data_IF_435334857931
#
_entry.id   IF_435334857931
#
_cell.length_a   1.000
_cell.length_b   1.000
_cell.length_c   1.000
_cell.angle_alpha   90.00
_cell.angle_beta   90.00
_cell.angle_gamma   90.00
#
_symmetry.space_group_name_H-M   'P 1'
#
loop_
_entity.id
_entity.type
_entity.pdbx_description
1 polymer ?
#
# COMPACT_ATOMS: atom_id res chain seq x y z
N UNK A 1 26.94 5.89 -20.59
CA UNK A 1 25.63 4.67 -21.06
C UNK A 1 24.83 5.25 -19.88
N UNK A 2 23.77 5.95 -20.49
CA UNK A 2 22.45 6.23 -20.30
C UNK A 2 21.74 5.29 -19.50
N UNK A 3 21.43 5.19 -18.35
CA UNK A 3 21.00 3.98 -17.86
C UNK A 3 19.32 4.49 -18.06
N UNK A 4 18.41 3.57 -18.35
CA UNK A 4 17.26 3.74 -19.15
C UNK A 4 16.38 2.93 -17.92
N UNK A 5 15.79 4.11 -16.62
CA UNK A 5 15.41 3.80 -15.71
C UNK A 5 13.46 3.65 -15.75
N UNK A 6 13.11 2.91 -15.33
CA UNK A 6 11.13 2.80 -15.23
C UNK A 6 10.87 3.00 -13.92
N UNK A 7 9.74 3.75 -14.01
CA UNK A 7 9.35 3.61 -12.87
C UNK A 7 7.96 2.56 -12.51
N UNK A 8 7.25 2.45 -11.42
CA UNK A 8 5.81 1.66 -11.62
C UNK A 8 4.66 2.77 -11.72
N UNK A 9 4.69 3.53 -12.51
CA UNK A 9 3.87 4.63 -12.28
C UNK A 9 2.99 4.27 -13.86
N UNK A 10 1.96 4.57 -13.68
CA UNK A 10 1.14 4.89 -15.23
C UNK A 10 0.48 6.20 -14.97
N UNK A 11 0.43 6.84 -15.97
CA UNK A 11 -0.13 8.36 -16.80
C UNK A 11 -1.63 8.33 -16.87
N UNK A 12 -2.82 8.94 -16.16
CA UNK A 12 -3.75 8.73 -16.93
C UNK A 12 -3.93 10.90 -17.25
N UNK A 13 -5.21 10.74 -18.13
CA UNK A 13 -5.55 12.10 -18.09
C UNK A 13 -6.39 12.77 -17.63
N UNK A 14 -6.72 14.21 -17.04
CA UNK A 14 -7.53 14.97 -16.24
C UNK A 14 -8.83 14.69 -17.01
N UNK A 15 -10.02 14.80 -16.38
CA UNK A 15 -11.20 14.32 -16.26
C UNK A 15 -11.65 15.43 -17.41
N UNK A 16 -12.27 15.43 -18.18
CA UNK A 16 -12.33 16.19 -19.82
C UNK A 16 -13.50 17.40 -19.19
N UNK A 17 -14.42 17.09 -18.11
CA UNK A 17 -15.11 18.01 -17.36
C UNK A 17 -14.90 17.79 -16.00
N UNK A 18 -14.98 18.98 -15.31
CA UNK A 18 -15.15 19.08 -13.86
C UNK A 18 -16.08 18.49 -13.12
N UNK A 19 -15.78 17.22 -12.32
CA UNK A 19 -16.27 16.47 -11.76
C UNK A 19 -17.17 17.43 -10.70
N UNK A 20 -18.36 17.62 -10.66
CA UNK A 20 -19.42 17.99 -10.15
C UNK A 20 -19.57 16.76 -8.91
N UNK A 21 -19.70 17.28 -7.27
CA UNK A 21 -19.25 16.13 -6.02
C UNK A 21 -20.97 16.60 -5.35
N UNK A 22 -21.73 15.78 -5.10
CA UNK A 22 -23.13 16.07 -4.53
C UNK A 22 -22.75 15.61 -3.17
N UNK A 23 -23.13 16.48 -2.04
CA UNK A 23 -22.96 16.69 -0.74
C UNK A 23 -24.28 16.70 0.55
N UNK A 24 -23.93 16.04 1.35
CA UNK A 24 -25.08 16.05 2.29
C UNK A 24 -24.69 15.97 3.86
N UNK A 25 -25.25 16.48 4.69
CA UNK A 25 -24.99 17.02 6.60
C UNK A 25 -25.56 15.54 6.95
N UNK A 26 -26.32 14.56 6.85
CA UNK A 26 -26.98 13.20 7.26
C UNK A 26 -26.21 12.27 5.74
N UNK A 27 -25.79 10.64 7.20
CA UNK A 27 -25.23 9.70 6.52
C UNK A 27 -26.42 9.19 5.67
N UNK A 28 -26.25 9.22 4.43
CA UNK A 28 -27.59 8.59 3.49
C UNK A 28 -27.06 7.09 3.09
N UNK A 29 -27.72 6.45 2.43
CA UNK A 29 -27.20 5.09 1.45
C UNK A 29 -26.45 5.72 0.72
N UNK A 30 -25.54 4.67 0.58
CA UNK A 30 -24.29 4.98 -0.09
C UNK A 30 -23.62 6.35 0.00
N UNK A 31 -23.60 7.01 1.21
CA UNK A 31 -23.02 8.29 1.26
C UNK A 31 -21.46 7.36 1.77
N UNK A 32 -20.54 8.58 1.43
CA UNK A 32 -19.05 8.63 2.27
C UNK A 32 -18.87 9.66 2.74
N UNK A 33 -18.21 9.26 4.54
CA UNK A 33 -17.55 11.12 5.09
C UNK A 33 -16.41 11.16 4.05
N UNK A 34 -16.48 12.67 4.51
CA UNK A 34 -15.25 13.96 4.38
C UNK A 34 -15.01 14.45 5.84
N UNK A 35 -13.68 14.49 6.30
CA UNK A 35 -13.62 15.06 7.25
C UNK A 35 -13.23 16.39 6.78
N UNK A 36 -13.25 17.23 8.18
CA UNK A 36 -13.79 19.55 7.97
C UNK A 36 -12.08 19.44 7.01
N UNK A 37 -11.03 18.51 7.39
CA UNK A 37 -9.52 19.18 7.32
C UNK A 37 -9.61 19.64 5.53
N UNK A 38 -10.61 18.90 4.74
CA UNK A 38 -11.15 18.71 3.39
C UNK A 38 -11.86 19.97 2.96
N UNK A 39 -12.43 20.52 3.90
CA UNK A 39 -13.71 21.52 3.79
C UNK A 39 -12.72 22.72 2.93
N UNK A 40 -13.44 23.29 1.65
CA UNK A 40 -12.82 24.09 0.66
C UNK A 40 -13.64 25.52 0.96
N UNK A 41 -13.43 26.22 0.33
CA UNK A 41 -14.54 27.57 0.14
C UNK A 41 -16.06 27.28 -0.37
N UNK A 42 -16.17 25.99 -1.52
CA UNK A 42 -17.37 25.94 -2.33
C UNK A 42 -17.76 24.93 -1.05
N UNK A 43 -17.24 24.38 -0.18
CA UNK A 43 -18.09 23.40 0.76
C UNK A 43 -18.60 24.30 1.69
N UNK A 44 -17.86 25.38 2.02
CA UNK A 44 -18.93 25.99 3.48
C UNK A 44 -19.66 26.80 2.57
N UNK A 45 -19.53 27.32 0.99
CA UNK A 45 -21.00 28.24 0.73
C UNK A 45 -21.74 27.03 0.06
N UNK A 46 -21.44 26.16 0.44
CA UNK A 46 -23.23 24.89 -0.01
C UNK A 46 -23.39 25.11 1.12
N UNK A 47 -23.10 24.90 2.45
CA UNK A 47 -24.02 24.96 3.06
C UNK A 47 -23.87 26.55 4.11
N UNK A 48 -24.53 27.18 3.60
CA UNK A 48 -24.57 28.96 4.27
C UNK A 48 -25.01 29.11 5.70
N UNK A 49 -25.95 28.61 5.91
CA UNK A 49 -26.98 28.24 7.41
C UNK A 49 -26.05 27.37 8.11
N UNK A 50 -25.44 26.58 7.80
CA UNK A 50 -25.07 25.02 8.95
C UNK A 50 -23.30 26.07 9.35
N UNK A 51 -23.37 25.99 10.67
CA UNK A 51 -21.84 26.44 11.32
C UNK A 51 -21.11 25.06 11.17
N UNK A 52 -20.47 24.32 10.13
CA UNK A 52 -19.47 23.53 9.36
C UNK A 52 -18.41 23.53 10.73
N UNK A 53 -17.75 24.20 11.36
CA UNK A 53 -17.10 24.52 12.27
C UNK A 53 -17.14 23.38 13.34
N UNK A 54 -18.36 23.33 13.75
CA UNK A 54 -18.89 21.88 14.42
C UNK A 54 -18.77 20.96 14.30
N UNK A 55 -19.51 20.58 13.01
CA UNK A 55 -19.01 19.67 12.18
C UNK A 55 -17.80 18.70 12.23
N UNK A 56 -17.29 17.83 12.28
CA UNK A 56 -15.99 16.32 12.32
C UNK A 56 -16.21 16.17 10.65
N UNK A 57 -17.51 15.48 10.58
CA UNK A 57 -17.13 15.33 9.22
C UNK A 57 -19.00 16.09 8.35
N UNK A 58 -18.83 15.74 6.63
CA UNK A 58 -19.95 16.09 5.73
C UNK A 58 -19.99 14.74 4.99
N UNK A 59 -20.85 14.41 4.21
CA UNK A 59 -20.78 13.23 4.07
C UNK A 59 -21.12 13.70 1.88
N UNK A 60 -20.89 12.46 1.19
CA UNK A 60 -20.75 12.64 -0.20
C UNK A 60 -21.38 11.36 -1.00
N UNK A 61 -22.35 11.35 -2.01
CA UNK A 61 -21.97 10.18 -2.62
C UNK A 61 -21.45 10.36 -4.06
N UNK A 62 -20.38 11.36 -4.25
CA UNK A 62 -19.59 11.78 -5.06
C UNK A 62 -19.86 12.37 -6.27
N UNK A 63 -20.64 11.69 -7.16
CA UNK A 63 -20.79 12.05 -8.81
C UNK A 63 -22.68 11.33 -8.79
N UNK A 64 -22.86 10.47 -8.06
CA UNK A 64 -24.78 10.00 -7.62
C UNK A 64 -25.02 11.35 -7.34
N UNK A 65 -26.34 11.49 -8.17
CA UNK A 65 -26.80 13.20 -7.77
C UNK A 65 -27.98 12.70 -6.66
N UNK A 66 -28.03 13.13 -5.64
CA UNK A 66 -29.04 13.50 -4.61
C UNK A 66 -29.91 14.40 -4.65
N UNK A 67 -31.49 14.17 -4.73
CA UNK A 67 -32.15 15.13 -5.18
C UNK A 67 -32.36 16.52 -4.36
N UNK A 68 -32.33 17.86 -4.58
CA UNK A 68 -32.29 18.88 -3.55
C UNK A 68 -31.29 19.35 -2.94
N UNK A 69 -30.25 18.13 -3.08
CA UNK A 69 -28.88 18.27 -2.31
C UNK A 69 -27.74 19.36 -2.57
N UNK A 70 -26.67 20.39 -2.25
CA UNK A 70 -26.18 21.22 -2.44
C UNK A 70 -24.94 20.38 -3.25
N UNK A 71 -24.13 20.76 -4.29
CA UNK A 71 -23.53 19.70 -5.21
C UNK A 71 -22.10 21.31 -5.07
N UNK A 72 -20.97 20.71 -5.73
CA UNK A 72 -19.42 21.72 -5.60
C UNK A 72 -19.07 21.11 -6.70
N UNK A 73 -18.27 22.20 -7.65
CA UNK A 73 -17.35 21.59 -8.71
C UNK A 73 -15.71 21.62 -8.69
N UNK A 74 -15.08 20.15 -8.78
CA UNK A 74 -14.18 20.14 -8.51
C UNK A 74 -12.94 20.64 -9.17
N UNK A 75 -12.72 21.97 -8.55
CA UNK A 75 -10.90 22.44 -8.89
C UNK A 75 -9.92 21.71 -8.84
N UNK A 76 -9.68 21.36 -9.66
CA UNK A 76 -8.43 20.89 -9.77
C UNK A 76 -6.84 20.55 -9.60
N UNK A 77 -6.75 22.26 -9.11
CA UNK A 77 -5.74 22.94 -8.87
C UNK A 77 -5.57 23.57 -7.26
N UNK A 78 -6.98 23.45 -6.85
CA UNK A 78 -6.54 23.44 -5.05
C UNK A 78 -6.83 22.29 -4.09
N UNK A 79 -5.69 22.35 -3.44
CA UNK A 79 -5.16 21.11 -2.36
C UNK A 79 -6.40 20.39 -1.87
N UNK A 80 -7.70 21.18 -1.41
CA UNK A 80 -8.59 20.80 -0.29
C UNK A 80 -9.08 20.29 -1.32
N UNK A 81 -9.78 20.75 -2.42
CA UNK A 81 -10.55 19.91 -3.71
C UNK A 81 -9.94 18.51 -4.32
N UNK A 82 -8.31 18.47 -4.78
CA UNK A 82 -8.43 17.98 -5.12
C UNK A 82 -8.12 16.66 -4.13
N UNK A 83 -7.74 16.79 -3.11
CA UNK A 83 -8.04 15.41 -1.59
C UNK A 83 -9.58 15.13 -1.73
N UNK A 84 -10.26 15.91 -1.93
CA UNK A 84 -11.54 15.18 -2.23
C UNK A 84 -11.80 14.19 -3.61
N UNK A 85 -11.06 15.07 -4.51
CA UNK A 85 -11.18 14.39 -6.07
C UNK A 85 -10.00 12.98 -5.98
N UNK A 86 -9.00 12.92 -5.11
CA UNK A 86 -8.27 11.77 -4.76
C UNK A 86 -9.23 10.61 -3.87
N UNK A 87 -10.15 11.10 -3.02
CA UNK A 87 -11.23 9.89 -2.68
C UNK A 87 -12.01 9.53 -3.60
N UNK A 88 -12.57 10.44 -4.38
CA UNK A 88 -13.23 9.86 -4.98
C UNK A 88 -12.99 8.79 -6.38
N UNK A 89 -11.77 8.94 -6.34
CA UNK A 89 -11.23 7.63 -7.40
C UNK A 89 -10.03 6.60 -6.34
N UNK A 90 -10.22 7.11 -5.33
CA UNK A 90 -9.83 6.18 -4.45
C UNK A 90 -11.00 4.99 -4.37
N UNK A 91 -12.33 5.52 -4.37
CA UNK A 91 -13.35 5.18 -4.51
C UNK A 91 -13.95 4.33 -5.80
N UNK A 92 -13.37 4.71 -6.65
CA UNK A 92 -13.58 4.33 -8.09
C UNK A 92 -13.11 3.03 -8.67
N UNK A 93 -11.47 2.90 -7.73
CA UNK A 93 -10.70 1.69 -7.68
C UNK A 93 -10.98 0.71 -6.78
N UNK A 94 -11.55 0.98 -5.72
CA UNK A 94 -11.80 0.12 -4.48
C UNK A 94 -13.46 -0.75 -5.41
N UNK A 95 -14.57 0.45 -6.31
CA UNK A 95 -15.68 -0.40 -6.72
C UNK A 95 -15.31 -1.58 -7.42
N UNK A 96 -14.64 -0.95 -8.57
CA UNK A 96 -14.27 -1.93 -9.58
C UNK A 96 -13.47 -2.88 -9.53
N UNK A 97 -13.01 -3.18 -8.37
CA UNK A 97 -11.95 -4.25 -8.04
C UNK A 97 -13.10 -5.39 -7.03
N UNK A 98 -14.11 -4.64 -5.98
CA UNK A 98 -15.26 -5.14 -5.60
C UNK A 98 -15.77 -5.97 -6.16
N UNK A 99 -16.43 -4.84 -7.81
CA UNK A 99 -17.80 -5.72 -8.68
C UNK A 99 -16.95 -6.74 -9.23
N UNK A 100 -15.41 -7.23 -9.36
CA UNK A 100 -15.13 -8.20 -10.19
C UNK A 100 -14.63 -9.30 -8.91
N UNK A 101 -15.63 -9.24 -7.93
CA UNK A 101 -15.40 -9.99 -6.70
C UNK A 101 -14.04 -10.28 -5.92
N UNK A 102 -13.07 -9.30 -5.93
CA UNK A 102 -11.91 -9.36 -5.18
C UNK A 102 -11.69 -9.16 -4.21
N UNK A 103 -10.67 -9.67 -3.21
CA UNK A 103 -10.59 -9.30 -1.93
C UNK A 103 -9.56 -7.38 -2.07
N UNK A 104 -10.93 -6.42 -1.41
CA UNK A 104 -9.98 -5.24 -1.48
C UNK A 104 -10.04 -4.23 -0.02
N UNK A 105 -8.95 -4.06 0.38
CA UNK A 105 -8.07 -3.77 1.56
C UNK A 105 -7.62 -2.24 1.55
N UNK A 106 -7.66 -1.78 2.76
CA UNK A 106 -6.83 -0.33 3.33
C UNK A 106 -5.15 -0.97 3.98
N UNK A 107 -4.23 -0.84 3.18
CA UNK A 107 -2.77 -0.98 3.99
C UNK A 107 -2.77 -0.51 4.80
N UNK A 108 -1.03 -0.53 5.38
CA UNK A 108 -0.77 0.21 6.72
C UNK A 108 -1.00 1.76 6.12
N UNK A 109 -0.53 1.96 5.36
CA UNK A 109 -0.52 3.97 4.95
C UNK A 109 -1.70 4.00 4.28
N UNK A 110 -2.73 3.16 4.34
CA UNK A 110 -4.27 3.31 3.74
C UNK A 110 -4.16 3.64 2.50
N UNK A 111 -3.55 3.23 1.79
CA UNK A 111 -3.68 2.75 0.62
C UNK A 111 -4.48 1.44 0.01
N UNK A 112 -5.18 1.48 -1.56
CA UNK A 112 -6.01 0.64 -1.86
C UNK A 112 -5.35 -0.34 -1.96
N UNK A 113 -5.27 -1.56 -1.41
CA UNK A 113 -4.77 -2.78 -1.66
C UNK A 113 -5.46 -3.87 -2.29
N UNK A 114 -5.39 -4.14 -3.35
CA UNK A 114 -6.77 -5.78 -3.92
C UNK A 114 -5.30 -7.05 -3.76
N UNK A 115 -6.42 -8.04 -3.50
CA UNK A 115 -5.62 -9.34 -3.39
C UNK A 115 -6.22 -10.31 -4.59
N UNK A 116 -4.99 -10.81 -5.65
CA UNK A 116 -5.20 -11.23 -6.80
C UNK A 116 -4.95 -12.82 -6.24
N UNK A 117 -6.29 -13.56 -6.42
CA UNK A 117 -6.28 -14.90 -6.38
C UNK A 117 -4.70 -15.51 -7.23
N UNK A 118 -4.30 -16.23 -7.26
CA UNK A 118 -3.06 -17.18 -7.46
C UNK A 118 -3.52 -18.49 -8.22
N UNK A 119 -3.17 -18.62 -9.21
CA UNK A 119 -3.33 -20.29 -9.97
C UNK A 119 -1.82 -21.46 -9.76
N UNK A 120 -1.02 -20.47 -8.76
CA UNK A 120 0.03 -21.25 -8.42
C UNK A 120 0.65 -21.27 -6.77
N UNK A 121 0.69 -22.75 -6.23
CA UNK A 121 1.01 -22.80 -4.80
C UNK A 121 -0.06 -22.55 -4.09
N UNK A 122 -1.59 -22.43 -4.64
CA UNK A 122 -2.84 -22.86 -3.47
C UNK A 122 -1.91 -24.49 -3.08
N UNK A 123 -2.44 -25.12 -1.62
CA UNK A 123 -2.63 -26.04 -1.36
C UNK A 123 -3.86 -26.87 -0.77
N UNK A 124 -4.01 -27.64 -0.33
CA UNK A 124 -5.40 -28.06 0.51
C UNK A 124 -5.43 -27.19 1.76
N UNK A 125 -4.63 -26.83 2.02
CA UNK A 125 -4.50 -26.23 3.72
C UNK A 125 -4.96 -24.39 3.37
N UNK A 126 -4.61 -23.86 2.20
CA UNK A 126 -4.57 -22.44 1.87
C UNK A 126 -4.65 -22.01 0.39
N UNK A 127 -5.14 -21.37 0.43
CA UNK A 127 -5.05 -19.99 -1.02
C UNK A 127 -4.28 -19.15 -1.01
N UNK A 128 -3.32 -18.88 -1.68
CA UNK A 128 -2.06 -17.73 -2.01
C UNK A 128 -3.30 -16.66 -3.22
N UNK A 129 -2.19 -16.05 -2.29
CA UNK A 129 -3.16 -14.39 -2.72
C UNK A 129 -1.62 -13.52 -3.24
N UNK A 130 -1.30 -12.72 -4.43
CA UNK A 130 -0.66 -11.30 -4.81
C UNK A 130 -1.44 -10.42 -4.29
N UNK A 131 -0.43 -9.51 -3.63
CA UNK A 131 -1.17 -8.18 -3.22
C UNK A 131 -0.30 -7.07 -4.14
N UNK A 132 -1.50 -6.15 -4.36
CA UNK A 132 -1.19 -5.04 -5.05
C UNK A 132 -1.56 -3.58 -4.00
N UNK A 133 -1.15 -2.61 -4.36
CA UNK A 133 -1.30 -1.49 -3.87
C UNK A 133 -1.64 -0.41 -4.96
N UNK A 134 -1.96 0.57 -4.62
CA UNK A 134 -2.66 1.59 -5.40
C UNK A 134 -2.59 3.01 -4.90
N UNK A 135 -1.89 4.14 -4.93
CA UNK A 135 -1.21 5.32 -4.71
C UNK A 135 -1.64 6.32 -5.97
N UNK A 136 -2.76 7.02 -5.59
CA UNK A 136 -3.03 8.23 -6.71
C UNK A 136 -2.02 9.48 -6.15
N UNK A 137 -0.99 10.42 -7.13
CA UNK A 137 -0.42 11.27 -6.87
C UNK A 137 -0.76 12.23 -7.90
N UNK A 138 -0.87 13.53 -7.82
CA UNK A 138 -0.82 14.19 -8.81
C UNK A 138 0.12 15.25 -9.23
N UNK A 139 0.31 15.10 -10.50
CA UNK A 139 1.66 16.11 -11.14
C UNK A 139 3.07 16.11 -10.50
N UNK A 140 3.43 14.83 -10.17
CA UNK A 140 4.60 14.76 -9.09
C UNK A 140 5.78 14.24 -9.78
N UNK A 141 5.42 13.21 -10.93
CA UNK A 141 6.88 12.92 -11.66
C UNK A 141 6.47 13.78 -13.15
N UNK A 142 5.30 13.89 -13.79
CA UNK A 142 5.10 14.70 -15.16
C UNK A 142 3.40 15.83 -14.34
N UNK A 143 3.31 16.05 -15.57
CA UNK A 143 1.91 17.37 -15.52
C UNK A 143 0.85 16.81 -15.25
N UNK A 144 0.61 15.48 -15.43
CA UNK A 144 -0.26 14.77 -15.61
C UNK A 144 -0.99 13.64 -13.95
N UNK A 145 -2.05 13.10 -13.77
CA UNK A 145 -2.66 12.42 -12.78
C UNK A 145 -1.66 11.23 -12.86
N UNK A 146 -1.11 10.47 -11.32
CA UNK A 146 -0.62 9.94 -11.84
C UNK A 146 -0.94 8.39 -10.64
N UNK A 147 -1.02 7.30 -11.03
CA UNK A 147 -1.35 6.15 -10.57
C UNK A 147 -0.19 4.84 -10.42
N UNK A 148 0.42 5.22 -8.66
CA UNK A 148 1.66 4.09 -8.87
C UNK A 148 0.84 2.92 -8.19
N UNK A 149 1.81 1.60 -9.24
CA UNK A 149 1.39 0.69 -8.52
C UNK A 149 2.28 -0.65 -7.79
N UNK A 150 2.39 -0.86 -6.99
CA UNK A 150 3.27 -1.48 -6.15
C UNK A 150 2.78 -3.23 -5.93
N UNK A 151 3.50 -3.74 -5.72
CA UNK A 151 3.50 -5.27 -4.95
C UNK A 151 3.33 -5.22 -3.79
N UNK A 152 2.86 -5.79 -2.96
CA UNK A 152 2.97 -5.81 -1.55
C UNK A 152 3.40 -7.29 -0.96
N UNK A 153 3.58 -8.26 -1.65
CA UNK A 153 4.01 -9.64 -1.33
C UNK A 153 2.99 -10.05 -1.54
N UNK A 154 3.05 -11.45 -1.41
CA UNK A 154 1.73 -12.93 -0.81
C UNK A 154 1.27 -12.66 0.03
N UNK A 155 -0.13 -13.15 0.24
CA UNK A 155 -0.75 -14.05 1.59
C UNK A 155 -1.41 -15.08 1.12
N UNK A 156 -1.27 -15.56 2.76
CA UNK A 156 -2.39 -17.06 2.36
C UNK A 156 -3.31 -16.71 2.84
N UNK A 157 -4.18 -17.26 2.74
CA UNK A 157 -5.99 -17.70 3.30
C UNK A 157 -6.43 -19.40 3.61
N UNK A 158 -6.34 -19.65 4.88
CA UNK A 158 -6.92 -21.05 5.37
C UNK A 158 -7.99 -21.20 4.45
N UNK A 159 -7.76 -22.89 3.78
CA UNK A 159 -9.51 -23.10 3.23
C UNK A 159 -10.57 -24.10 4.21
N UNK A 160 -10.17 -23.98 5.68
CA UNK A 160 -10.63 -24.47 7.02
C UNK A 160 -11.18 -23.17 7.06
N UNK A 161 -12.51 -23.06 7.59
CA UNK A 161 -13.41 -21.70 8.54
C UNK A 161 -12.91 -21.37 9.69
N UNK A 162 -12.95 -19.92 10.16
CA UNK A 162 -12.85 -19.91 11.96
C UNK A 162 -13.85 -21.03 12.79
N UNK A 163 -14.86 -21.07 11.74
CA UNK A 163 -15.86 -22.56 13.10
C UNK A 163 -15.08 -23.75 12.60
N UNK A 164 -14.18 -23.90 12.04
CA UNK A 164 -13.45 -25.44 12.09
C UNK A 164 -11.98 -26.02 12.26
N UNK A 165 -11.66 -24.23 13.38
CA UNK A 165 -10.26 -24.00 14.10
C UNK A 165 -11.12 -24.39 15.95
N UNK A 166 -10.32 -25.09 16.34
CA UNK A 166 -10.36 -25.13 18.02
C UNK A 166 -9.43 -24.08 18.54
N UNK A 167 -8.16 -24.14 17.68
CA UNK A 167 -7.12 -22.90 18.50
C UNK A 167 -7.32 -21.70 18.11
N UNK A 168 -8.49 -21.36 18.79
CA UNK A 168 -8.83 -19.82 18.13
C UNK A 168 -8.02 -18.96 18.44
N UNK A 169 -6.85 -18.96 19.33
CA UNK A 169 -6.43 -17.89 20.36
C UNK A 169 -5.38 -17.27 18.98
N UNK A 170 -4.96 -18.30 18.07
CA UNK A 170 -3.67 -17.95 17.29
C UNK A 170 -4.18 -17.28 16.27
N UNK A 171 -5.25 -17.36 16.08
CA UNK A 171 -6.30 -16.62 14.69
C UNK A 171 -5.90 -14.92 14.98
N UNK A 172 -5.26 -14.23 14.01
CA UNK A 172 -5.21 -12.86 14.12
C UNK A 172 -5.68 -12.37 13.24
N UNK A 173 -6.72 -12.47 12.15
CA UNK A 173 -7.12 -11.50 11.24
C UNK A 173 -7.27 -12.70 9.98
N UNK A 174 -8.88 -12.61 9.61
CA UNK A 174 -9.58 -13.49 8.85
C UNK A 174 -10.11 -12.53 7.51
N UNK A 175 -10.13 -12.56 6.30
CA UNK A 175 -11.21 -13.04 5.10
C UNK A 175 -12.71 -13.16 5.39
N UNK A 176 -13.56 -12.25 5.06
CA UNK A 176 -14.99 -12.34 5.18
C UNK A 176 -15.25 -11.72 3.85
N UNK A 177 -16.09 -12.47 3.04
CA UNK A 177 -16.47 -11.65 1.55
C UNK A 177 -15.10 -11.27 1.03
N UNK A 178 -15.12 -10.11 0.89
CA UNK A 178 -14.08 -9.52 0.32
C UNK A 178 -13.31 -8.31 1.04
N UNK A 179 -13.94 -8.55 2.57
CA UNK A 179 -13.36 -7.68 3.16
C UNK A 179 -11.90 -8.62 4.05
N UNK A 180 -11.15 -8.08 4.97
CA UNK A 180 -10.54 -8.52 5.94
C UNK A 180 -10.94 -7.58 7.12
N UNK A 181 -11.07 -8.65 8.40
CA UNK A 181 -11.08 -8.01 9.93
C UNK A 181 -9.62 -8.17 10.71
N UNK A 182 -9.82 -7.79 12.01
CA UNK A 182 -9.01 -8.47 12.87
C UNK A 182 -10.09 -9.11 13.89
N UNK A 183 -9.27 -10.18 13.93
CA UNK A 183 -10.54 -11.41 14.95
C UNK A 183 -10.26 -10.98 16.50
N UNK A 184 -9.10 -10.69 16.75
CA UNK A 184 -9.31 -10.41 17.80
C UNK A 184 -8.67 -8.85 18.22
N UNK A 185 -10.03 -8.13 17.26
CA UNK A 185 -10.59 -6.95 17.63
C UNK A 185 -10.84 -6.36 19.31
N UNK A 186 -11.01 -5.40 19.73
CA UNK A 186 -11.41 -5.19 21.04
C UNK A 186 -12.89 -4.63 20.67
N UNK A 187 -14.27 -5.09 21.50
CA UNK A 187 -15.32 -4.52 21.20
C UNK A 187 -15.55 -3.30 22.00
N UNK A 188 -14.67 -2.33 21.83
CA UNK A 188 -15.06 -0.98 22.54
C UNK A 188 -16.13 -0.26 21.75
N UNK A 189 -17.02 -0.35 21.04
CA UNK A 189 -17.58 0.14 20.58
C UNK A 189 -19.26 -0.32 19.93
N UNK A 190 -19.85 0.36 19.92
CA UNK A 190 -21.20 -0.74 19.24
C UNK A 190 -21.20 -0.64 17.76
N UNK A 191 -20.73 0.10 17.28
CA UNK A 191 -20.24 -0.48 15.88
C UNK A 191 -19.24 -1.66 15.54
N UNK A 192 -18.40 -1.97 16.23
CA UNK A 192 -17.39 -2.94 16.09
C UNK A 192 -18.29 -4.28 16.86
N UNK A 193 -19.28 -4.02 17.80
CA UNK A 193 -19.48 -5.22 18.65
C UNK A 193 -21.10 -5.64 17.49
N UNK A 194 -21.48 -4.65 16.46
CA UNK A 194 -22.65 -5.01 15.31
C UNK A 194 -21.80 -5.55 14.45
N UNK A 195 -20.74 -4.95 14.07
CA UNK A 195 -19.77 -5.67 13.23
C UNK A 195 -19.43 -6.98 13.37
N UNK A 196 -19.00 -7.39 14.29
CA UNK A 196 -18.24 -8.72 15.02
C UNK A 196 -19.61 -9.75 14.89
N UNK A 197 -20.95 -9.36 15.38
CA UNK A 197 -21.97 -10.05 15.79
C UNK A 197 -22.52 -10.67 14.20
N UNK A 198 -22.50 -9.53 13.24
CA UNK A 198 -22.86 -9.79 11.98
C UNK A 198 -22.07 -10.79 11.17
N UNK A 199 -20.51 -11.15 11.90
CA UNK A 199 -19.69 -12.27 11.20
C UNK A 199 -20.17 -13.54 11.33
N UNK A 200 -20.32 -14.49 10.06
CA UNK A 200 -20.73 -15.55 9.69
C UNK A 200 -19.22 -16.37 10.28
N UNK A 201 -19.11 -16.80 11.11
CA UNK A 201 -17.37 -17.73 11.38
C UNK A 201 -17.07 -18.82 10.48
N UNK A 202 -18.63 -19.75 9.77
CA UNK A 202 -18.73 -20.52 8.67
C UNK A 202 -17.50 -20.05 7.42
N UNK A 203 -18.03 -18.72 7.19
CA UNK A 203 -17.70 -17.64 5.57
C UNK A 203 -16.38 -17.03 5.87
N UNK A 204 -15.70 -17.15 7.42
CA UNK A 204 -14.30 -16.83 7.88
C UNK A 204 -13.46 -17.00 7.70
N UNK A 205 -12.30 -17.03 7.16
CA UNK A 205 -10.96 -17.46 6.77
C UNK A 205 -10.09 -17.13 7.35
N UNK A 206 -9.44 -17.52 7.84
CA UNK A 206 -7.97 -17.31 8.81
C UNK A 206 -6.99 -16.64 7.89
N UNK A 207 -6.01 -15.56 7.97
CA UNK A 207 -4.94 -15.40 7.19
C UNK A 207 -3.97 -16.40 8.03
N UNK A 208 -3.19 -16.77 7.03
CA UNK A 208 -2.38 -17.90 7.63
C UNK A 208 -1.21 -16.73 8.47
N UNK A 209 -0.88 -17.32 9.56
CA UNK A 209 0.11 -16.91 10.59
C UNK A 209 1.35 -18.38 11.45
N UNK A 210 2.31 -18.03 11.42
CA UNK A 210 2.99 -19.38 11.66
C UNK A 210 2.78 -20.00 12.88
N UNK A 211 2.15 -19.28 13.78
CA UNK A 211 1.73 -19.32 15.42
C UNK A 211 0.32 -20.98 14.69
N UNK A 212 -0.35 -20.16 14.15
CA UNK A 212 -1.56 -20.89 13.66
C UNK A 212 -1.44 -21.77 12.82
N UNK A 213 -0.45 -22.10 12.03
CA UNK A 213 0.11 -22.62 10.57
C UNK A 213 0.49 -24.07 11.57
N UNK A 214 1.37 -23.55 12.61
CA UNK A 214 2.11 -25.08 13.61
C UNK A 214 0.41 -25.42 14.27
N UNK A 215 -0.16 -24.88 15.41
CA UNK A 215 -1.20 -25.09 15.88
C UNK A 215 -2.08 -26.32 14.95
N UNK A 216 -2.42 -26.52 13.60
CA UNK A 216 -2.93 -26.89 12.64
C UNK A 216 -2.30 -27.89 11.83
N UNK A 217 -0.62 -27.81 12.15
CA UNK A 217 -0.03 -28.56 11.75
C UNK A 217 0.21 -28.34 10.13
N UNK A 218 0.01 -27.47 9.57
CA UNK A 218 0.25 -27.10 8.10
C UNK A 218 1.75 -26.91 8.10
N UNK A 219 2.15 -28.08 6.79
CA UNK A 219 3.39 -28.17 6.34
C UNK A 219 4.17 -26.38 6.04
N UNK A 220 5.35 -25.79 6.64
CA UNK A 220 6.02 -24.65 6.51
C UNK A 220 7.23 -24.59 5.59
N UNK A 221 6.93 -24.75 4.15
CA UNK A 221 7.95 -24.52 3.42
C UNK A 221 8.87 -23.41 3.76
N UNK A 222 9.89 -23.18 3.08
CA UNK A 222 11.31 -22.40 3.09
C UNK A 222 10.54 -21.68 1.88
N UNK A 223 11.00 -20.44 2.30
CA UNK A 223 10.24 -19.01 1.25
C UNK A 223 11.72 -18.95 0.36
N UNK A 224 11.25 -19.49 -0.97
CA UNK A 224 12.11 -19.01 -2.19
C UNK A 224 12.93 -17.66 -2.48
N UNK A 225 13.92 -17.49 -1.81
CA UNK A 225 15.39 -16.38 -1.96
C UNK A 225 15.26 -16.19 -3.16
N UNK A 226 14.77 -15.00 -4.25
CA UNK A 226 15.20 -14.84 -5.81
C UNK A 226 16.79 -13.92 -5.43
N UNK A 227 17.42 -14.22 -6.28
CA UNK A 227 18.55 -13.47 -6.22
C UNK A 227 18.53 -11.85 -6.55
N UNK A 228 17.22 -11.59 -7.30
CA UNK A 228 16.77 -9.93 -7.57
C UNK A 228 15.41 -10.17 -7.32
N UNK A 229 15.12 -9.90 -6.23
CA UNK A 229 13.29 -9.29 -6.41
C UNK A 229 12.83 -8.34 -7.14
N UNK A 230 13.81 -7.44 -7.52
CA UNK A 230 12.91 -6.59 -8.69
C UNK A 230 12.80 -6.36 -9.68
N UNK A 231 13.26 -7.83 -10.11
CA UNK A 231 12.72 -8.29 -11.51
C UNK A 231 12.02 -9.10 -11.47
N UNK A 232 11.57 -9.98 -10.41
CA UNK A 232 10.55 -11.00 -9.66
C UNK A 232 9.60 -9.16 -9.90
N UNK A 233 9.29 -8.20 -9.23
CA UNK A 233 8.61 -7.13 -8.92
C UNK A 233 8.14 -6.58 -10.33
N UNK A 234 9.39 -5.85 -10.80
CA UNK A 234 8.97 -5.80 -12.48
C UNK A 234 7.69 -6.65 -12.95
N UNK A 235 8.05 -7.89 -13.24
CA UNK A 235 7.35 -8.88 -13.68
C UNK A 235 5.98 -9.03 -12.98
N UNK A 236 5.56 -8.75 -12.30
CA UNK A 236 4.27 -9.32 -11.75
C UNK A 236 3.61 -7.57 -11.62
N UNK A 237 4.37 -6.81 -11.46
CA UNK A 237 3.78 -5.76 -12.00
C UNK A 237 2.89 -5.11 -13.25
N UNK A 238 3.94 -5.62 -14.09
CA UNK A 238 3.49 -5.48 -15.28
C UNK A 238 2.68 -6.62 -15.84
N UNK A 239 2.77 -7.67 -15.76
CA UNK A 239 1.41 -8.66 -15.69
C UNK A 239 -0.04 -8.66 -15.31
N UNK A 240 0.28 -7.70 -14.24
CA UNK A 240 -1.13 -7.26 -13.32
C UNK A 240 -1.82 -6.04 -14.33
N UNK A 241 -0.66 -5.30 -14.73
CA UNK A 241 -1.45 -4.03 -15.18
C UNK A 241 -1.48 -4.54 -16.52
N UNK A 242 -1.00 -5.15 -17.71
CA UNK A 242 -1.39 -6.00 -18.64
C UNK A 242 -2.74 -6.40 -18.39
N UNK A 243 -3.45 -7.82 -17.76
CA UNK A 243 -4.19 -8.08 -17.38
C UNK A 243 -5.72 -7.28 -16.82
N UNK A 244 -5.18 -6.27 -16.43
CA UNK A 244 -6.37 -6.03 -15.40
C UNK A 244 -6.81 -4.23 -15.71
N UNK A 245 -5.32 -3.53 -15.71
CA UNK A 245 -5.33 -1.79 -15.66
C UNK A 245 -5.48 -1.35 -17.32
N UNK A 246 -4.95 -2.40 -18.11
CA UNK A 246 -4.98 -1.85 -19.49
C UNK A 246 -6.24 -2.08 -20.75
N UNK A 247 -6.87 -2.35 -19.61
CA UNK A 247 -8.50 -2.89 -20.04
C UNK A 247 -9.23 -2.17 -20.60
N UNK A 248 -9.88 -2.21 -21.81
CA UNK A 248 -10.92 -0.61 -21.80
C UNK A 248 -11.96 -0.78 -20.68
N UNK A 249 -12.24 -1.10 -20.00
CA UNK A 249 -13.41 -1.28 -18.88
C UNK A 249 -12.72 -0.46 -17.92
N UNK A 250 -10.98 -0.84 -17.42
CA UNK A 250 -10.35 -0.02 -16.67
C UNK A 250 -10.13 1.46 -17.27
N UNK A 251 -9.86 1.86 -18.07
CA UNK A 251 -9.55 2.84 -18.74
C UNK A 251 -10.56 4.10 -18.99
N UNK A 252 -12.04 3.70 -18.97
CA UNK A 252 -12.99 4.34 -19.02
C UNK A 252 -13.25 5.01 -17.24
N UNK A 253 -12.72 4.24 -16.62
CA UNK A 253 -12.38 5.55 -15.17
C UNK A 253 -11.41 5.29 -15.16
N UNK A 254 -10.26 5.06 -15.45
CA UNK A 254 -8.49 6.27 -15.38
C UNK A 254 -7.82 5.63 -17.06
N UNK A 255 -8.96 7.21 -18.05
CA UNK A 255 -7.79 7.59 -19.03
C UNK A 255 -6.46 7.08 -19.08
N UNK A 256 -5.71 6.26 -19.26
CA UNK A 256 -3.86 6.35 -19.45
C UNK A 256 -3.71 7.26 -20.83
N UNK A 257 -2.60 7.54 -20.75
CA UNK A 257 -2.12 7.96 -21.95
C UNK A 257 -1.60 7.50 -22.88
N UNK A 258 -1.17 5.95 -22.26
CA UNK A 258 -0.27 5.19 -22.82
C UNK A 258 -0.70 3.85 -21.87
N UNK A 259 -0.29 2.63 -22.60
CA UNK A 259 -0.49 1.43 -22.12
C UNK A 259 0.81 0.82 -21.62
N UNK A 260 1.68 2.04 -20.49
CA UNK A 260 2.92 1.72 -20.24
C UNK A 260 3.36 2.74 -19.20
N UNK A 261 4.35 1.93 -18.19
CA UNK A 261 4.24 2.36 -16.91
C UNK A 261 5.84 3.60 -17.79
N UNK A 262 6.06 4.86 -17.01
CA UNK A 262 6.51 5.90 -17.32
C UNK A 262 8.26 5.54 -16.88
N UNK A 263 8.88 6.00 -18.29
CA UNK A 263 10.24 6.29 -17.88
C UNK A 263 11.14 7.58 -17.05
N UNK A 264 11.93 7.07 -16.09
CA UNK A 264 12.25 8.28 -15.00
C UNK A 264 12.77 9.68 -15.59
N UNK A 265 12.12 10.99 -16.15
CA UNK A 265 12.73 11.78 -16.40
C UNK A 265 14.29 11.81 -16.82
N UNK A 266 15.06 12.17 -17.22
CA UNK A 266 16.65 11.93 -17.60
C UNK A 266 17.32 12.82 -16.06
N UNK A 267 16.42 14.27 -16.52
CA UNK A 267 16.69 15.59 -15.62
C UNK A 267 16.41 14.97 -13.66
N UNK A 268 16.26 13.96 -13.38
CA UNK A 268 15.89 13.26 -12.02
C UNK A 268 16.99 11.74 -12.13
N UNK A 269 17.49 11.31 -13.16
CA UNK A 269 18.49 10.40 -12.97
C UNK A 269 19.74 11.20 -12.63
N UNK A 270 20.52 11.03 -11.35
CA UNK A 270 21.70 11.20 -10.78
C UNK A 270 22.58 10.55 -10.51
N UNK A 271 24.09 10.71 -10.85
CA UNK A 271 25.18 9.06 -10.56
C UNK A 271 25.73 9.69 -9.29
N UNK A 272 25.84 9.05 -8.45
CA UNK A 272 26.38 8.95 -7.45
C UNK A 272 28.35 8.53 -7.92
N UNK A 273 29.47 9.62 -8.28
CA UNK A 273 30.75 9.42 -7.89
C UNK A 273 30.96 7.78 -7.09
N UNK A 274 31.21 6.83 -7.69
CA UNK A 274 31.95 5.28 -6.96
C UNK A 274 32.60 5.77 -6.03
N UNK A 275 33.93 6.63 -6.26
CA UNK A 275 34.74 7.09 -5.15
C UNK A 275 34.27 7.56 -3.96
N UNK A 276 33.10 8.46 -4.08
CA UNK A 276 33.00 9.16 -3.16
C UNK A 276 32.60 7.89 -1.43
N UNK A 277 32.18 6.95 -2.20
CA UNK A 277 31.56 5.65 -1.12
C UNK A 277 32.79 5.27 -0.87
N UNK A 278 34.26 5.72 -0.49
CA UNK A 278 35.02 4.84 -0.37
C UNK A 278 36.03 5.04 0.94
N UNK A 279 35.93 4.40 1.91
CA UNK A 279 36.17 4.24 3.26
C UNK A 279 37.62 4.02 3.35
N UNK A 280 38.44 5.10 4.29
CA UNK A 280 39.94 5.09 4.74
C UNK A 280 40.04 3.46 5.37
N UNK A 281 40.95 3.17 5.26
CA UNK A 281 41.41 2.03 6.37
C UNK A 281 42.94 2.65 6.27
N UNK A 282 43.80 0.88 7.03
CA UNK A 282 45.33 1.03 7.06
C UNK A 282 46.04 1.46 6.02
N UNK A 283 47.35 2.14 6.25
CA UNK A 283 48.07 2.37 5.24
C UNK A 283 49.00 0.88 4.48
N UNK A 284 49.53 1.22 3.42
CA UNK A 284 50.38 0.40 2.50
C UNK A 284 51.59 0.33 2.80
N UNK A 285 52.53 -0.72 2.60
CA UNK A 285 54.18 -0.41 2.67
C UNK A 285 54.34 0.83 2.12
N UNK A 286 53.89 1.68 1.50
CA UNK A 286 54.51 3.01 1.04
C UNK A 286 53.75 3.93 1.61
N UNK A 287 52.87 4.09 2.45
CA UNK A 287 52.30 4.87 3.46
C UNK A 287 50.62 5.21 3.06
N UNK A 288 50.53 5.00 1.73
CA UNK A 288 49.38 5.27 0.87
C UNK A 288 48.52 4.74 2.25
N UNK A 289 46.93 5.46 2.24
CA UNK A 289 45.95 5.05 2.19
C UNK A 289 45.31 4.09 1.67
N UNK A 290 45.05 2.94 1.89
CA UNK A 290 44.13 1.52 1.33
C UNK A 290 42.39 2.21 1.67
N UNK A 291 41.74 1.65 0.56
CA UNK A 291 40.13 2.22 0.78
C UNK A 291 39.37 0.73 0.17
N UNK A 292 38.11 0.94 0.60
CA UNK A 292 37.17 -0.12 0.41
C UNK A 292 35.43 0.29 0.67
N UNK A 293 35.13 -0.12 -0.17
CA UNK A 293 33.68 0.49 -0.22
C UNK A 293 32.51 -0.40 0.71
N UNK A 294 33.19 -1.62 1.33
CA UNK A 294 32.58 -2.41 1.88
C UNK A 294 32.78 -2.81 3.56
N UNK A 295 32.55 -1.97 4.36
CA UNK A 295 33.61 -1.86 6.14
C UNK A 295 33.67 -3.28 6.62
N UNK A 296 32.62 -3.88 6.36
CA UNK A 296 32.46 -5.11 6.56
C UNK A 296 33.45 -6.57 6.05
N UNK A 297 33.36 -6.39 4.69
CA UNK A 297 34.89 -7.19 3.49
C UNK A 297 36.28 -6.32 4.14
N UNK A 298 36.45 -5.33 3.90
CA UNK A 298 37.45 -4.35 4.76
C UNK A 298 38.31 -4.65 5.93
N UNK A 299 37.57 -4.36 6.83
CA UNK A 299 38.27 -5.14 8.35
C UNK A 299 38.53 -6.40 8.51
N UNK A 300 38.15 -7.24 7.36
CA UNK A 300 38.92 -8.53 7.25
C UNK A 300 40.42 -8.48 6.72
N UNK A 301 40.75 -8.00 5.21
CA UNK A 301 41.42 -7.88 4.78
C UNK A 301 42.28 -6.88 4.46
N UNK A 302 41.90 -5.67 5.25
CA UNK A 302 42.50 -4.43 5.92
C UNK A 302 42.50 -3.96 7.31
N UNK A 303 44.09 -3.37 7.69
CA UNK A 303 44.08 -2.87 8.95
C UNK A 303 43.36 -1.47 9.42
N UNK A 304 42.62 -1.39 10.64
CA UNK A 304 41.84 -0.23 10.82
C UNK A 304 42.71 1.11 10.34
N UNK A 305 41.95 2.21 10.34
CA UNK A 305 42.69 2.99 9.76
C UNK A 305 43.39 3.71 11.19
N UNK A 306 43.19 3.85 12.35
CA UNK A 306 43.96 3.75 13.45
C UNK A 306 43.37 3.00 14.33
N UNK A 307 44.55 2.43 15.35
CA UNK A 307 43.88 1.23 16.37
C UNK A 307 43.93 2.42 17.75
N UNK A 308 42.86 1.47 18.61
CA UNK A 308 42.68 2.13 20.10
C UNK A 308 44.30 2.50 20.84
N UNK A 309 44.15 3.50 21.30
CA UNK A 309 45.62 3.77 21.86
C UNK A 309 45.43 2.80 23.83
N UNK A 310 44.87 2.23 24.10
CA UNK A 310 44.71 1.13 25.01
C UNK A 310 44.46 -0.51 24.27
N UNK A 311 45.62 -1.33 24.30
CA UNK A 311 45.49 -2.49 23.49
C UNK A 311 45.00 -3.61 24.37
N UNK A 312 44.88 -3.43 25.81
CA UNK A 312 44.72 -3.87 26.96
C UNK A 312 42.91 -4.09 27.32
N UNK A 313 42.03 -4.66 26.77
CA UNK A 313 40.70 -5.30 27.44
C UNK A 313 40.59 -6.04 28.78
N UNK A 314 40.24 -5.30 30.02
CA UNK A 314 39.20 -5.93 31.08
C UNK A 314 38.14 -6.97 30.88
N UNK A 315 38.21 -7.80 30.90
CA UNK A 315 36.58 -8.14 30.72
C UNK A 315 36.07 -8.91 31.98
N UNK A 316 35.18 -8.31 32.42
CA UNK A 316 34.70 -9.29 33.96
C UNK A 316 33.14 -9.29 33.58
N UNK A 317 32.80 -10.47 34.56
CA UNK A 317 31.65 -11.08 34.51
C UNK A 317 31.03 -10.77 35.51
N UNK A 318 29.49 -10.67 35.40
CA UNK A 318 28.43 -10.94 36.52
C UNK A 318 27.78 -11.51 36.49
N UNK A 319 27.97 -12.62 37.45
CA UNK A 319 27.24 -13.34 37.38
C UNK A 319 25.80 -13.67 38.47
N UNK A 320 25.04 -13.52 37.54
CA UNK A 320 23.60 -13.42 39.11
C UNK A 320 22.96 -15.00 38.99
N UNK A 321 22.85 -15.31 39.69
CA UNK A 321 22.11 -16.67 40.30
C UNK A 321 21.08 -16.69 40.74
#
# INVERSE_FOLDING_TARGET
MQEHLKTNILNFKWPSSTPVIYLSLEDIEGSHPIHRSKFSKQVKEAFPDTDLSSLEHIFTTFTQEIPNAPSIKINLIKDKELRIYKQFLKHQLKTYFLEKGYIVVKNFVRDVQVWMPSKKGNTADYNLYYKFSFKILFATLTDLPELVVSYDGTSKVLTKSVKDIEETEYIKRCVYGQKTFNYQMNLDTEDKEEFYNSIEFGKAFPIFNLQLARALNIPIEEPDRPKNRYQKYVALITTFAKNYLFTEEFKALFPFKQDAFIDVPGNRINHINPNLGLLEFGKDQYGNKRTHLVPKKAMNILNPYRRPSNQNIKIFFICHT
#
